data_IF_151317273555
#
_entry.id   IF_151317273555
#
_cell.length_a   1.000
_cell.length_b   1.000
_cell.length_c   1.000
_cell.angle_alpha   90.00
_cell.angle_beta   90.00
_cell.angle_gamma   90.00
#
_symmetry.space_group_name_H-M   'P 1'
#
loop_
_entity.id
_entity.type
_entity.pdbx_description
1 polymer ?
#
# COMPACT_ATOMS: atom_id res chain seq x y z
N UNK A 1 22.94 2.45 -12.73
CA UNK A 1 23.01 3.55 -13.46
C UNK A 1 21.75 4.11 -12.99
N UNK A 2 21.35 4.47 -12.53
CA UNK A 2 20.38 5.21 -11.93
C UNK A 2 19.58 4.40 -11.98
N UNK A 3 18.84 3.47 -13.01
CA UNK A 3 18.21 3.39 -13.36
C UNK A 3 17.57 2.51 -11.76
N UNK A 4 18.33 2.31 -11.33
CA UNK A 4 17.41 1.25 -9.98
C UNK A 4 16.74 2.26 -9.36
N UNK A 5 17.56 3.48 -9.04
CA UNK A 5 17.49 4.66 -7.97
C UNK A 5 15.63 4.79 -8.61
N UNK A 6 16.13 5.77 -9.50
CA UNK A 6 14.75 6.02 -10.87
C UNK A 6 13.73 5.12 -10.47
N UNK A 7 13.59 4.20 -10.60
CA UNK A 7 12.90 3.23 -11.09
C UNK A 7 12.37 2.95 -9.21
N UNK A 8 12.56 3.31 -8.05
CA UNK A 8 12.36 2.65 -6.50
C UNK A 8 11.10 4.54 -6.44
N UNK A 9 11.97 5.43 -7.03
CA UNK A 9 11.11 6.39 -6.64
C UNK A 9 9.97 6.60 -7.48
N UNK A 10 10.03 5.98 -8.95
CA UNK A 10 9.04 6.01 -9.66
C UNK A 10 7.94 5.18 -9.35
N UNK A 11 8.23 4.22 -8.78
CA UNK A 11 6.28 3.58 -8.14
C UNK A 11 6.66 3.58 -6.83
N UNK A 12 6.99 4.71 -6.25
CA UNK A 12 6.46 5.07 -4.71
C UNK A 12 5.13 5.65 -5.00
N UNK A 13 4.18 4.52 -4.32
CA UNK A 13 2.82 4.76 -4.80
C UNK A 13 1.75 5.96 -3.97
N UNK A 14 1.24 6.72 -5.01
CA UNK A 14 0.54 7.90 -4.03
C UNK A 14 -0.87 7.28 -2.82
N UNK A 15 -1.41 8.05 -1.97
CA UNK A 15 -2.11 7.53 -1.15
C UNK A 15 -3.20 6.95 -2.11
N UNK A 16 -3.97 7.63 -2.91
CA UNK A 16 -5.01 7.04 -3.73
C UNK A 16 -4.58 5.56 -4.47
N UNK A 17 -3.46 5.48 -4.89
CA UNK A 17 -2.88 4.74 -5.33
C UNK A 17 -2.36 3.32 -4.46
N UNK A 18 -2.32 3.37 -3.28
CA UNK A 18 -1.92 2.83 -2.21
C UNK A 18 -3.64 2.05 -1.87
N UNK A 19 -4.49 2.86 -2.04
CA UNK A 19 -5.86 2.46 -1.49
C UNK A 19 -6.29 1.16 -2.79
N UNK A 20 -5.89 1.66 -3.91
CA UNK A 20 -6.07 0.60 -4.62
C UNK A 20 -5.27 -0.58 -4.71
N UNK A 21 -3.80 -0.93 -4.47
CA UNK A 21 -3.45 -1.47 -3.95
C UNK A 21 -3.20 -2.51 -3.10
N UNK A 22 -4.00 -1.85 -2.02
CA UNK A 22 -4.46 -2.32 -0.68
C UNK A 22 -6.21 -3.28 -1.28
N UNK A 23 -6.42 -3.12 -2.05
CA UNK A 23 -7.59 -4.29 -2.69
C UNK A 23 -7.27 -5.31 -3.05
N UNK A 24 -5.84 -4.69 -3.81
CA UNK A 24 -5.69 -6.12 -4.95
C UNK A 24 -5.23 -6.80 -4.19
N UNK A 25 -4.26 -6.27 -3.33
CA UNK A 25 -3.40 -7.33 -2.37
C UNK A 25 -4.10 -8.08 -1.16
N UNK A 26 -5.37 -7.72 -0.95
CA UNK A 26 -6.00 -8.69 -0.20
C UNK A 26 -7.28 -9.30 -0.98
N UNK A 27 -8.21 -8.61 -2.06
CA UNK A 27 -8.62 -9.82 -2.64
C UNK A 27 -8.26 -10.22 -3.96
N UNK A 28 -6.93 -10.13 -4.97
CA UNK A 28 -6.21 -10.82 -6.15
C UNK A 28 -6.91 -9.94 -6.77
N UNK A 29 -6.23 -10.42 -8.38
CA UNK A 29 -6.42 -9.84 -9.70
C UNK A 29 -8.14 -9.61 -9.50
N UNK A 30 -8.54 -8.28 -10.12
CA UNK A 30 -10.01 -7.59 -10.25
C UNK A 30 -9.84 -6.85 -11.13
N UNK A 31 -11.36 -6.59 -11.60
CA UNK A 31 -11.50 -5.78 -12.71
C UNK A 31 -11.85 -4.42 -11.96
N UNK A 32 -11.83 -2.95 -12.60
CA UNK A 32 -11.82 -1.79 -12.05
C UNK A 32 -13.26 -1.96 -11.74
N UNK A 33 -13.93 -2.39 -12.04
CA UNK A 33 -15.38 -2.12 -11.44
C UNK A 33 -15.42 -2.62 -10.23
N UNK A 34 -14.73 -4.07 -10.02
CA UNK A 34 -14.89 -4.23 -8.90
C UNK A 34 -13.82 -3.50 -7.21
N UNK A 35 -12.93 -2.64 -8.32
CA UNK A 35 -11.99 -1.94 -7.28
C UNK A 35 -12.81 -0.54 -7.04
N UNK A 36 -13.86 -0.11 -7.82
CA UNK A 36 -14.14 1.21 -7.78
C UNK A 36 -15.60 0.36 -6.67
N UNK A 37 -15.94 -0.53 -6.65
CA UNK A 37 -17.08 -0.61 -5.99
C UNK A 37 -16.55 -0.75 -4.37
N UNK A 38 -15.81 -1.63 -4.39
CA UNK A 38 -15.12 -1.76 -3.24
C UNK A 38 -14.82 -0.56 -2.59
N UNK A 39 -13.91 0.45 -3.08
CA UNK A 39 -13.25 1.70 -2.67
C UNK A 39 -15.00 2.59 -2.57
N UNK A 40 -15.97 2.51 -2.95
CA UNK A 40 -17.29 3.13 -2.48
C UNK A 40 -17.65 3.08 -1.18
N UNK A 41 -17.99 1.38 -1.06
CA UNK A 41 -18.29 0.75 0.17
C UNK A 41 -17.51 1.07 1.52
N UNK A 42 -16.06 0.98 1.22
CA UNK A 42 -15.06 0.70 2.40
C UNK A 42 -14.52 2.38 2.72
N UNK A 43 -14.29 2.78 1.72
CA UNK A 43 -13.15 4.29 1.77
C UNK A 43 -14.13 5.32 1.15
N UNK A 44 -14.45 5.98 0.33
CA UNK A 44 -14.76 6.96 0.30
C UNK A 44 -16.24 7.09 -1.50
N UNK A 45 -16.62 7.78 -1.65
CA UNK A 45 -17.41 7.95 -2.85
C UNK A 45 -16.31 8.35 -3.71
N UNK A 46 -15.76 7.39 -4.94
CA UNK A 46 -15.38 7.99 -6.11
C UNK A 46 -16.18 7.35 -7.04
N UNK A 47 -15.77 8.07 -8.07
CA UNK A 47 -16.83 7.87 -9.66
C UNK A 47 -15.52 6.92 -10.05
N UNK A 48 -16.36 5.80 -10.98
CA UNK A 48 -15.91 5.04 -11.85
C UNK A 48 -15.07 5.13 -12.87
N UNK A 49 -14.73 6.25 -13.69
CA UNK A 49 -14.03 6.75 -14.43
C UNK A 49 -12.90 7.54 -13.90
N UNK A 50 -12.93 7.89 -12.75
CA UNK A 50 -11.78 8.21 -11.83
C UNK A 50 -10.84 7.18 -11.63
N UNK A 51 -11.39 5.84 -10.88
CA UNK A 51 -10.68 4.94 -10.73
C UNK A 51 -10.33 3.91 -12.11
N UNK A 52 -10.99 3.92 -12.94
CA UNK A 52 -10.31 3.64 -14.19
C UNK A 52 -9.04 4.53 -14.59
N UNK A 53 -9.08 5.68 -14.81
CA UNK A 53 -7.78 6.41 -14.99
C UNK A 53 -6.72 6.61 -14.35
N UNK A 54 -7.07 6.06 -13.10
CA UNK A 54 -5.97 6.11 -11.99
C UNK A 54 -5.12 4.53 -11.92
N UNK A 55 -6.02 3.68 -12.37
CA UNK A 55 -5.84 2.42 -12.49
C UNK A 55 -4.94 2.37 -13.86
N UNK A 56 -5.35 3.08 -14.69
CA UNK A 56 -4.59 3.49 -16.17
C UNK A 56 -2.93 3.56 -16.15
N UNK A 57 -3.09 4.73 -15.52
CA UNK A 57 -1.68 5.65 -14.82
C UNK A 57 -1.16 4.54 -14.07
N UNK A 58 -1.47 3.99 -13.07
CA UNK A 58 -0.72 3.01 -12.48
C UNK A 58 -0.21 1.71 -13.34
N UNK A 59 -0.56 1.55 -14.04
CA UNK A 59 -0.43 0.36 -14.95
C UNK A 59 1.14 0.96 -15.62
N UNK A 60 0.54 2.22 -16.15
CA UNK A 60 1.85 2.74 -17.00
C UNK A 60 2.85 3.02 -16.47
N UNK A 61 2.67 3.11 -14.83
CA UNK A 61 3.95 3.43 -13.95
C UNK A 61 4.62 2.17 -13.53
N UNK A 62 4.05 0.83 -14.19
CA UNK A 62 4.29 0.01 -13.88
C UNK A 62 4.03 -0.86 -12.44
N UNK A 63 3.18 -0.26 -11.59
CA UNK A 63 3.09 -0.79 -10.42
C UNK A 63 1.54 -1.64 -10.62
N UNK A 64 1.40 -1.81 -11.33
CA UNK A 64 0.05 -2.77 -12.03
C UNK A 64 0.42 -3.35 -12.84
N UNK A 65 -0.18 -4.73 -13.30
CA UNK A 65 -0.34 -5.48 -14.46
C UNK A 65 -1.23 -5.68 -14.88
N UNK A 66 -1.70 -6.11 -16.12
CA UNK A 66 -3.29 -6.45 -16.64
C UNK A 66 -3.06 -7.56 -17.62
N UNK A 67 -4.19 -8.63 -17.21
CA UNK A 67 -4.19 -9.30 -18.29
C UNK A 67 -5.64 -9.32 -19.47
N UNK A 68 -4.86 -8.82 -20.74
CA UNK A 68 -6.37 -7.91 -21.59
C UNK A 68 -6.85 -9.27 -22.71
N UNK A 69 -6.66 -10.55 -22.08
CA UNK A 69 -6.93 -11.55 -22.87
C UNK A 69 -8.53 -11.88 -22.97
N UNK A 70 -9.08 -10.69 -21.83
CA UNK A 70 -10.82 -10.64 -22.10
C UNK A 70 -11.05 -9.35 -22.32
N UNK A 71 -12.61 -9.21 -22.64
CA UNK A 71 -13.05 -7.91 -22.64
C UNK A 71 -12.60 -7.11 -21.82
N UNK A 72 -13.14 -7.66 -20.41
CA UNK A 72 -12.47 -6.90 -19.45
C UNK A 72 -11.13 -6.81 -18.83
N UNK A 73 -10.35 -5.87 -18.56
CA UNK A 73 -9.08 -5.88 -18.59
C UNK A 73 -9.16 -6.60 -16.69
N UNK A 74 -8.67 -7.42 -16.50
CA UNK A 74 -8.04 -7.61 -15.05
C UNK A 74 -6.75 -7.29 -14.61
N UNK A 75 -6.70 -6.49 -13.36
CA UNK A 75 -5.58 -5.69 -12.86
C UNK A 75 -5.00 -6.51 -11.56
N UNK A 76 -3.58 -6.41 -11.40
CA UNK A 76 -3.00 -7.40 -10.40
C UNK A 76 -2.11 -6.61 -9.87
N UNK A 77 -1.18 -6.61 -8.65
CA UNK A 77 -0.26 -5.66 -8.45
C UNK A 77 1.02 -6.17 -8.68
N UNK A 78 1.98 -5.38 -9.53
CA UNK A 78 3.15 -5.91 -10.06
C UNK A 78 4.40 -5.27 -9.42
N UNK A 79 3.82 -4.88 -7.96
CA UNK A 79 4.81 -4.83 -6.71
C UNK A 79 4.34 -5.53 -5.70
N UNK A 80 5.14 -6.15 -5.36
CA UNK A 80 4.99 -7.20 -3.26
C UNK A 80 4.10 -6.25 -2.40
N UNK A 81 3.30 -6.61 -1.66
CA UNK A 81 2.71 -5.99 -0.92
C UNK A 81 3.40 -5.70 0.26
N UNK A 82 4.84 -7.28 0.51
CA UNK A 82 5.74 -6.69 1.76
C UNK A 82 6.82 -5.58 1.61
N UNK A 83 7.10 -5.70 0.44
CA UNK A 83 8.26 -5.00 0.09
C UNK A 83 7.80 -3.64 0.14
N UNK A 84 6.97 -3.08 -0.57
CA UNK A 84 5.99 -1.77 -0.87
C UNK A 84 6.19 -1.51 0.52
N UNK A 85 5.59 -2.06 1.63
CA UNK A 85 5.17 -1.76 2.80
C UNK A 85 6.48 -1.20 3.35
N UNK A 86 6.99 -2.17 3.24
CA UNK A 86 8.83 -1.83 4.35
C UNK A 86 9.11 -0.79 3.73
N UNK A 87 8.95 -0.57 2.13
CA UNK A 87 9.74 0.74 1.20
C UNK A 87 9.33 1.91 1.81
N UNK A 88 7.66 2.01 2.02
CA UNK A 88 7.32 2.99 2.35
C UNK A 88 7.76 3.37 3.79
N UNK A 89 7.22 2.37 5.01
CA UNK A 89 7.81 2.35 5.89
C UNK A 89 8.95 3.17 6.26
N UNK A 90 10.10 2.96 5.31
CA UNK A 90 10.99 3.20 5.79
C UNK A 90 11.31 4.39 5.70
N UNK A 91 10.52 4.81 4.01
CA UNK A 91 10.87 6.25 3.84
C UNK A 91 10.34 7.44 4.84
N UNK A 92 9.08 6.75 5.33
CA UNK A 92 8.33 7.67 6.57
C UNK A 92 9.03 7.80 7.74
N UNK A 93 9.61 6.77 8.34
CA UNK A 93 10.40 7.08 9.36
C UNK A 93 11.36 7.71 9.24
N UNK A 94 12.72 7.69 8.03
CA UNK A 94 13.07 8.08 7.89
C UNK A 94 13.11 10.20 7.58
N UNK A 95 11.74 10.58 7.18
CA UNK A 95 11.32 11.69 6.81
C UNK A 95 10.88 12.11 8.53
N UNK A 96 10.00 11.50 9.03
CA UNK A 96 9.16 11.92 10.18
C UNK A 96 10.13 11.62 11.63
N UNK A 97 10.71 10.60 11.66
CA UNK A 97 11.74 10.08 12.93
C UNK A 97 13.13 10.27 13.04
N UNK A 98 13.33 10.67 11.37
CA UNK A 98 15.16 10.91 12.02
C UNK A 98 15.72 9.32 11.61
N UNK A 99 14.84 8.11 11.12
CA UNK A 99 15.47 6.92 11.12
C UNK A 99 15.07 5.97 12.20
N UNK A 100 14.68 7.34 13.13
CA UNK A 100 14.36 5.88 14.55
C UNK A 100 12.89 5.61 14.45
N UNK A 101 13.27 4.39 14.58
CA UNK A 101 11.80 3.38 14.59
C UNK A 101 11.51 3.54 15.72
N UNK A 102 11.94 3.57 17.27
CA UNK A 102 11.70 3.84 18.27
C UNK A 102 10.91 4.66 18.60
N UNK A 103 11.53 5.92 18.47
CA UNK A 103 10.72 7.16 18.16
C UNK A 103 9.02 6.74 17.30
N UNK A 104 8.80 6.62 16.37
CA UNK A 104 7.73 5.98 15.97
C UNK A 104 7.01 5.19 17.05
N UNK A 105 7.37 3.93 17.53
CA UNK A 105 7.02 3.01 18.06
C UNK A 105 6.65 3.75 19.51
N UNK A 106 6.95 5.18 20.02
CA UNK A 106 6.75 5.61 20.94
C UNK A 106 5.40 6.46 20.75
N UNK A 107 5.79 7.00 19.56
CA UNK A 107 4.41 7.89 18.78
C UNK A 107 3.27 7.41 18.99
N UNK A 108 3.18 5.79 18.60
CA UNK A 108 2.08 4.91 18.37
C UNK A 108 1.41 4.88 19.84
N UNK A 109 2.71 4.45 20.77
CA UNK A 109 1.83 3.93 22.04
C UNK A 109 1.42 4.89 22.55
N UNK A 110 1.89 6.10 22.45
CA UNK A 110 1.42 7.52 23.32
C UNK A 110 -0.12 8.31 23.00
N UNK A 111 -0.36 7.97 21.60
CA UNK A 111 -1.15 7.99 21.01
C UNK A 111 -2.65 7.65 21.51
N UNK A 112 -3.01 6.83 22.35
CA UNK A 112 -3.65 6.09 22.83
C UNK A 112 -4.65 5.53 21.64
N UNK A 113 -4.64 5.00 20.35
CA UNK A 113 -4.84 4.39 19.48
C UNK A 113 -5.12 2.95 19.20
N UNK A 114 -4.06 1.99 19.74
CA UNK A 114 -3.74 0.96 20.08
C UNK A 114 -4.57 0.52 21.25
N UNK A 115 -5.10 -0.56 21.02
CA UNK A 115 -6.10 -1.13 21.79
C UNK A 115 -5.27 -2.05 22.72
N UNK A 116 -5.99 -3.02 23.41
CA UNK A 116 -4.94 -3.13 24.47
C UNK A 116 -4.55 -4.67 23.92
N UNK A 117 -5.17 -5.24 22.93
CA UNK A 117 -5.01 -6.31 22.26
C UNK A 117 -3.94 -6.14 21.23
N UNK A 118 -4.14 -4.86 20.89
CA UNK A 118 -3.09 -4.72 19.63
C UNK A 118 -1.09 -4.16 20.33
N UNK A 119 -1.40 -3.82 21.80
CA UNK A 119 -0.61 -3.64 22.05
C UNK A 119 0.16 -4.48 22.66
N UNK A 120 -0.64 -5.83 22.85
CA UNK A 120 0.08 -7.00 23.77
C UNK A 120 0.37 -7.55 22.33
N UNK A 121 0.25 -7.80 21.19
CA UNK A 121 0.55 -8.27 20.03
C UNK A 121 1.57 -8.14 19.59
N UNK A 122 2.06 -6.75 19.27
CA UNK A 122 3.20 -5.57 19.27
C UNK A 122 4.07 -6.19 20.63
N UNK A 123 3.65 -6.21 21.60
CA UNK A 123 4.77 -6.41 22.73
C UNK A 123 5.38 -8.27 22.44
N UNK A 124 4.46 -9.01 22.12
CA UNK A 124 4.75 -9.92 21.71
C UNK A 124 5.69 -10.00 20.83
N UNK A 125 5.20 -9.34 19.25
CA UNK A 125 6.40 -9.46 18.13
C UNK A 125 7.81 -9.19 18.62
N UNK A 126 7.77 -8.16 19.50
CA UNK A 126 9.27 -7.65 19.72
C UNK A 126 10.08 -8.50 20.63
N UNK A 127 9.02 -9.49 21.19
CA UNK A 127 9.98 -10.00 22.16
C UNK A 127 10.74 -11.56 21.19
N UNK A 128 9.48 -12.37 20.55
CA UNK A 128 10.24 -12.64 19.49
C UNK A 128 11.28 -12.60 18.50
N UNK A 129 11.52 -11.22 18.28
CA UNK A 129 12.20 -10.54 17.37
C UNK A 129 13.93 -10.37 18.51
N UNK A 130 13.46 -10.49 19.41
CA UNK A 130 14.85 -10.22 19.94
C UNK A 130 15.76 -11.48 20.29
N UNK A 131 15.27 -12.67 19.61
CA UNK A 131 15.94 -13.64 19.76
C UNK A 131 17.11 -13.96 18.67
#
# INVERSE_FOLDING_TARGET
MKANNKDNNSIEPTKSELEILQVLWKHGPSTVRFVNDHLNEQKREVQYTSTLKLMQIMFEKGILARDQSQMKHVYHPAVEESRTKSFLLDRFVETMYDGSASSLLLQLLGNKKTSKEELAAIKDLIKKMDK
#
